data_IF_074920647054
#
_entry.id   IF_074920647054
#
_cell.length_a   1.000
_cell.length_b   1.000
_cell.length_c   1.000
_cell.angle_alpha   90.00
_cell.angle_beta   90.00
_cell.angle_gamma   90.00
#
_symmetry.space_group_name_H-M   'P 1'
#
loop_
_entity.id
_entity.type
_entity.pdbx_description
1 polymer ?
#
# COMPACT_ATOMS: atom_id res chain seq x y z
N UNK A 1 -10.51 -12.86 29.78
CA UNK A 1 -9.68 -13.35 28.39
C UNK A 1 -9.25 -12.56 27.81
N UNK A 2 -8.00 -12.05 27.47
CA UNK A 2 -8.17 -11.23 25.81
C UNK A 2 -7.93 -11.88 24.82
N UNK A 3 -8.94 -11.64 24.17
CA UNK A 3 -8.83 -11.59 22.91
C UNK A 3 -8.01 -11.51 21.88
N UNK A 4 -7.12 -10.60 22.11
CA UNK A 4 -6.14 -10.52 21.17
C UNK A 4 -5.01 -10.98 21.16
N UNK A 5 -5.12 -12.31 22.48
CA UNK A 5 -4.12 -13.17 21.89
C UNK A 5 -4.52 -14.31 20.65
N UNK A 6 -5.75 -13.72 20.29
CA UNK A 6 -5.95 -14.50 18.94
C UNK A 6 -5.40 -14.06 17.77
N UNK A 7 -5.11 -12.76 17.49
CA UNK A 7 -4.64 -12.21 17.06
C UNK A 7 -3.12 -12.82 16.52
N UNK A 8 -2.93 -12.97 14.94
CA UNK A 8 -1.79 -13.38 14.78
C UNK A 8 -1.71 -12.79 13.04
N UNK A 9 -0.47 -11.57 13.66
CA UNK A 9 0.05 -10.68 12.88
C UNK A 9 1.16 -11.75 11.57
N UNK A 10 0.38 -11.64 10.57
CA UNK A 10 1.73 -12.52 9.62
C UNK A 10 1.92 -11.10 8.41
N UNK A 11 2.45 -10.17 9.99
CA UNK A 11 3.63 -9.45 9.15
C UNK A 11 4.69 -9.58 9.35
N UNK A 12 5.73 -9.50 8.43
CA UNK A 12 7.50 -9.73 8.58
C UNK A 12 7.92 -7.95 8.33
N UNK A 13 8.77 -7.92 9.10
CA UNK A 13 9.28 -6.41 9.15
C UNK A 13 10.90 -6.54 8.52
N UNK A 14 11.41 -5.74 7.86
CA UNK A 14 12.47 -5.69 7.29
C UNK A 14 13.16 -4.75 7.88
N UNK A 15 14.28 -5.14 8.82
CA UNK A 15 15.06 -4.03 8.98
C UNK A 15 16.16 -4.06 8.62
N UNK A 16 16.98 -3.72 7.64
CA UNK A 16 17.86 -3.63 6.83
C UNK A 16 18.62 -2.11 6.46
N UNK A 17 19.83 -2.09 6.82
CA UNK A 17 20.49 -0.88 5.64
C UNK A 17 20.38 -1.17 3.86
N UNK A 18 19.62 0.29 4.00
CA UNK A 18 19.60 0.33 2.30
C UNK A 18 17.98 -1.00 2.20
N UNK A 19 17.59 -1.24 2.82
CA UNK A 19 16.45 -1.79 2.17
C UNK A 19 15.30 -1.26 1.14
N UNK A 20 15.37 -0.13 0.92
CA UNK A 20 14.67 -0.04 -0.43
C UNK A 20 15.07 -0.22 -1.61
N UNK A 21 16.31 -0.16 -1.53
CA UNK A 21 17.20 -0.70 -2.47
C UNK A 21 16.63 -2.15 -2.97
N UNK A 22 16.62 -2.83 -1.78
CA UNK A 22 16.38 -4.39 -1.69
C UNK A 22 14.84 -4.83 -1.72
N UNK A 23 13.91 -3.64 -1.69
CA UNK A 23 12.20 -3.94 -2.09
C UNK A 23 11.94 -4.58 -2.95
N UNK A 24 12.62 -4.86 -3.94
CA UNK A 24 11.83 -5.63 -5.21
C UNK A 24 11.99 -6.82 -5.14
N UNK A 25 13.26 -7.58 -4.23
CA UNK A 25 13.49 -8.79 -3.35
C UNK A 25 12.69 -9.53 -2.43
N UNK A 26 12.21 -8.13 -1.50
CA UNK A 26 11.18 -8.82 -0.66
C UNK A 26 9.61 -9.11 -0.96
N UNK A 27 9.60 -8.58 -2.19
CA UNK A 27 7.88 -8.30 -2.85
C UNK A 27 7.55 -9.36 -4.04
N UNK A 28 9.03 -10.00 -4.50
CA UNK A 28 8.79 -10.87 -5.48
C UNK A 28 7.97 -12.14 -5.23
N UNK A 29 7.90 -12.62 -4.11
CA UNK A 29 7.11 -13.80 -3.24
C UNK A 29 6.19 -13.82 -3.04
N UNK A 30 5.68 -12.32 -3.25
CA UNK A 30 4.48 -11.81 -2.32
C UNK A 30 3.47 -11.56 -3.87
N UNK A 31 4.20 -10.89 -4.84
CA UNK A 31 2.97 -10.89 -5.86
C UNK A 31 4.11 -10.18 -6.89
N UNK A 32 3.42 -10.11 -8.17
CA UNK A 32 3.81 -9.94 -9.10
C UNK A 32 3.56 -8.42 -10.25
N UNK A 33 2.75 -8.06 -9.76
CA UNK A 33 2.16 -6.80 -10.43
C UNK A 33 1.83 -6.00 -9.02
N UNK A 34 2.59 -5.13 -9.06
CA UNK A 34 2.63 -4.00 -8.09
C UNK A 34 2.10 -2.90 -8.31
N UNK A 35 1.22 -2.94 -7.76
CA UNK A 35 0.51 -1.04 -7.45
C UNK A 35 1.06 -0.01 -6.16
N UNK A 36 1.61 1.21 -6.58
CA UNK A 36 2.92 1.39 -5.58
C UNK A 36 1.91 3.03 -5.45
N UNK A 37 1.58 2.75 -4.25
CA UNK A 37 0.46 4.18 -3.79
C UNK A 37 1.41 5.01 -2.83
N UNK A 38 1.16 6.07 -3.37
CA UNK A 38 1.99 7.54 -2.82
C UNK A 38 0.47 8.29 -2.80
N UNK A 39 0.45 9.22 -1.63
CA UNK A 39 -0.28 10.87 -1.50
C UNK A 39 0.13 11.46 -2.54
N UNK A 40 -0.26 12.02 -2.99
CA UNK A 40 0.10 13.28 -3.90
C UNK A 40 0.58 14.32 -2.97
N UNK A 41 1.82 14.47 -2.10
CA UNK A 41 2.02 15.31 -1.54
C UNK A 41 3.33 15.55 -1.55
N UNK A 42 3.81 16.55 -0.97
CA UNK A 42 5.16 17.64 -0.75
C UNK A 42 6.23 16.79 -0.03
N UNK A 43 5.44 15.43 0.65
CA UNK A 43 6.38 14.84 1.76
C UNK A 43 6.93 13.61 1.12
N UNK A 44 6.29 13.29 0.02
CA UNK A 44 7.48 12.12 -0.66
C UNK A 44 8.92 12.99 -1.42
N UNK A 45 9.46 11.99 -1.42
CA UNK A 45 10.81 12.09 -1.72
C UNK A 45 11.22 11.25 -2.87
N UNK A 46 10.92 12.06 -4.14
CA UNK A 46 10.97 11.29 -5.90
C UNK A 46 12.14 10.60 -5.52
N UNK A 47 13.26 10.91 -5.28
CA UNK A 47 14.24 9.82 -5.67
C UNK A 47 14.36 8.31 -4.58
N UNK A 48 14.01 8.56 -3.65
CA UNK A 48 13.13 7.50 -2.81
C UNK A 48 12.40 6.54 -3.41
N UNK A 49 11.43 7.41 -4.17
CA UNK A 49 10.28 6.72 -4.97
C UNK A 49 10.67 5.91 -5.74
N UNK A 50 11.36 6.67 -6.90
CA UNK A 50 12.03 5.72 -8.03
C UNK A 50 12.95 4.53 -7.67
N UNK A 51 13.96 4.62 -6.67
CA UNK A 51 14.91 3.43 -6.07
C UNK A 51 13.53 2.85 -5.97
N UNK A 52 12.49 2.90 -5.28
CA UNK A 52 11.84 1.61 -4.88
C UNK A 52 11.04 1.17 -6.04
N UNK A 53 10.27 1.64 -7.03
CA UNK A 53 10.17 1.45 -8.17
C UNK A 53 11.22 0.48 -9.29
N UNK A 54 12.15 1.12 -9.15
CA UNK A 54 13.32 0.55 -9.98
C UNK A 54 13.63 -0.97 -9.31
N UNK A 55 13.70 -1.22 -7.94
CA UNK A 55 14.00 -2.02 -7.63
C UNK A 55 12.75 -3.11 -7.87
N UNK A 56 11.75 -3.24 -7.32
CA UNK A 56 10.25 -3.67 -7.72
C UNK A 56 9.97 -4.09 -9.38
N UNK A 57 10.50 -3.61 -10.40
CA UNK A 57 10.37 -3.68 -11.40
C UNK A 57 11.55 -4.39 -12.05
N UNK A 58 12.92 -4.55 -11.62
CA UNK A 58 13.61 -5.61 -11.50
C UNK A 58 13.41 -7.16 -11.23
N UNK A 59 12.14 -7.08 -10.36
CA UNK A 59 12.61 -8.38 -9.55
C UNK A 59 10.75 -9.22 -9.45
N UNK A 60 9.93 -8.02 -10.64
CA UNK A 60 8.50 -8.57 -11.14
C UNK A 60 8.28 -8.08 -11.98
N UNK A 61 6.88 -8.17 -12.72
CA UNK A 61 6.65 -8.10 -13.81
C UNK A 61 6.56 -6.89 -14.00
N UNK A 62 5.84 -5.93 -13.20
CA UNK A 62 5.94 -4.69 -13.22
C UNK A 62 5.71 -3.65 -12.13
N UNK A 63 5.50 -2.66 -12.06
CA UNK A 63 5.38 -1.62 -10.87
C UNK A 63 4.27 -0.46 -11.62
N UNK A 64 3.74 -0.10 -11.44
CA UNK A 64 2.78 0.72 -11.70
C UNK A 64 2.54 1.83 -10.50
N UNK A 65 2.95 3.07 -10.58
CA UNK A 65 2.96 4.04 -9.83
C UNK A 65 0.91 4.54 -9.76
N UNK A 66 0.53 4.68 -8.85
CA UNK A 66 -0.65 5.70 -8.40
C UNK A 66 -0.58 7.10 -7.55
N UNK A 67 -0.36 8.01 -7.73
CA UNK A 67 -0.24 9.18 -7.12
C UNK A 67 -1.71 10.30 -6.85
N UNK A 68 -2.43 9.90 -7.57
CA UNK A 68 -3.29 10.96 -7.51
C UNK A 68 -4.72 10.84 -6.57
N UNK A 69 -4.00 10.23 -5.40
CA UNK A 69 -4.52 10.41 -4.22
C UNK A 69 -4.23 11.60 -3.63
N UNK A 70 -4.83 12.84 -2.73
CA UNK A 70 -4.92 13.88 -2.38
C UNK A 70 -4.74 13.38 -0.67
N UNK A 71 -4.20 14.25 0.10
CA UNK A 71 -4.57 13.97 1.93
C UNK A 71 -5.96 14.12 1.91
N UNK A 72 -6.33 13.25 2.81
CA UNK A 72 -8.06 12.69 3.46
C UNK A 72 -8.62 12.66 1.97
N UNK A 73 -8.45 11.64 1.68
CA UNK A 73 -9.07 11.12 -0.08
C UNK A 73 -10.29 10.84 0.70
N UNK A 74 -11.91 10.98 -0.13
CA UNK A 74 -12.71 10.80 -0.28
C UNK A 74 -13.33 10.04 -1.09
N UNK A 75 -14.36 9.24 -0.27
CA UNK A 75 -15.25 7.67 -0.91
C UNK A 75 -14.81 7.68 -2.73
N UNK A 76 -14.95 8.79 -3.33
CA UNK A 76 -14.84 8.37 -5.16
C UNK A 76 -13.55 8.65 -5.68
N UNK A 77 -12.38 8.97 -4.60
CA UNK A 77 -10.99 9.26 -5.04
C UNK A 77 -10.78 7.73 -4.47
N UNK A 78 -11.26 6.89 -3.79
CA UNK A 78 -10.22 5.44 -3.04
C UNK A 78 -11.70 4.64 -4.08
N UNK A 79 -12.82 4.96 -4.41
CA UNK A 79 -13.13 3.55 -5.69
C UNK A 79 -12.41 4.02 -6.94
N UNK A 80 -12.10 4.85 -7.45
CA UNK A 80 -11.23 5.54 -8.52
C UNK A 80 -9.89 4.92 -8.52
N UNK A 81 -9.62 4.61 -7.63
CA UNK A 81 -7.99 4.17 -7.56
C UNK A 81 -8.02 2.18 -7.42
N UNK A 82 -9.35 1.80 -6.54
CA UNK A 82 -9.31 0.71 -6.85
C UNK A 82 -9.57 -0.13 -8.11
N UNK A 83 -10.57 0.64 -8.52
CA UNK A 83 -11.20 0.71 -10.20
C UNK A 83 -9.65 0.50 -11.12
N UNK A 84 -8.82 1.56 -10.82
CA UNK A 84 -7.46 1.58 -11.70
C UNK A 84 -6.82 0.29 -11.16
N UNK A 85 -6.81 -0.18 -9.93
CA UNK A 85 -6.01 -1.09 -9.78
C UNK A 85 -6.66 -2.93 -10.01
N UNK A 86 -8.14 -2.67 -10.22
CA UNK A 86 -8.46 -3.93 -10.88
C UNK A 86 -8.31 -3.86 -12.27
N UNK A 87 -7.76 -2.77 -13.23
CA UNK A 87 -7.71 -2.71 -14.53
C UNK A 87 -6.20 -2.54 -14.79
N UNK A 88 -5.01 -2.81 -13.95
CA UNK A 88 -4.11 -3.13 -14.37
C UNK A 88 -3.80 -4.64 -14.00
N UNK A 89 -4.87 -5.11 -12.71
CA UNK A 89 -4.73 -6.46 -12.40
C UNK A 89 -3.56 -6.65 -11.36
N UNK A 90 -2.96 -5.59 -10.21
CA UNK A 90 -2.33 -5.67 -9.78
C UNK A 90 -2.69 -6.42 -8.54
N UNK A 91 -1.64 -7.55 -7.89
CA UNK A 91 -1.77 -8.46 -7.20
C UNK A 91 -1.47 -7.97 -5.82
N UNK A 92 -0.92 -7.06 -6.10
CA UNK A 92 0.06 -6.42 -4.37
C UNK A 92 -0.33 -5.13 -4.37
N UNK A 93 -0.37 -4.60 -3.13
CA UNK A 93 0.09 -3.18 -3.26
C UNK A 93 0.98 -2.60 -2.21
N UNK A 94 1.74 -1.56 -2.81
CA UNK A 94 2.88 -1.15 -2.29
C UNK A 94 2.73 0.38 -1.88
N UNK A 95 2.36 0.61 -0.51
CA UNK A 95 2.02 1.87 0.09
C UNK A 95 4.01 2.37 0.31
N UNK A 96 4.25 3.78 -0.02
CA UNK A 96 4.93 4.70 0.00
C UNK A 96 4.76 6.09 0.74
N UNK A 97 5.68 6.49 1.89
CA UNK A 97 5.38 7.90 2.39
C UNK A 97 4.92 7.88 3.75
N UNK A 98 3.43 8.34 3.70
CA UNK A 98 2.75 8.51 5.21
C UNK A 98 1.94 7.92 5.41
N UNK A 99 1.12 7.74 7.06
CA UNK A 99 0.20 7.31 6.96
C UNK A 99 -1.12 7.77 6.33
N UNK A 100 -1.57 8.66 5.33
CA UNK A 100 -2.19 8.73 4.76
C UNK A 100 -2.43 7.49 3.44
N UNK A 101 -1.04 7.13 3.05
CA UNK A 101 -0.78 6.83 1.54
C UNK A 101 -1.72 5.34 2.19
N UNK A 102 -0.27 4.87 3.88
CA UNK A 102 -1.27 3.54 4.35
C UNK A 102 -1.98 3.11 4.33
N UNK A 103 -3.42 4.41 4.80
CA UNK A 103 -4.74 4.20 4.82
C UNK A 103 -5.49 4.08 4.29
N UNK A 104 -4.98 4.92 2.67
CA UNK A 104 -5.66 4.57 1.17
C UNK A 104 -5.15 3.45 0.53
N UNK A 105 -3.80 2.65 0.75
CA UNK A 105 -3.44 1.63 0.22
C UNK A 105 -4.03 0.43 0.84
N UNK A 106 -4.52 0.24 2.33
CA UNK A 106 -5.34 -0.48 2.68
C UNK A 106 -6.72 -0.08 2.18
N UNK A 107 -7.36 0.53 2.00
CA UNK A 107 -8.74 0.79 1.35
C UNK A 107 -8.77 0.11 -0.24
N UNK A 108 -7.55 0.45 -0.58
CA UNK A 108 -7.91 -0.01 -2.36
C UNK A 108 -7.44 -1.52 -2.30
N UNK A 109 -6.01 -1.78 -1.44
CA UNK A 109 -6.37 -3.25 -1.67
C UNK A 109 -7.95 -4.02 -0.95
N UNK A 110 -8.16 -3.52 -0.27
CA UNK A 110 -9.79 -4.30 0.03
C UNK A 110 -10.71 -4.57 -0.97
N UNK A 111 -10.71 -2.97 -1.56
CA UNK A 111 -11.84 -2.84 -2.50
C UNK A 111 -11.79 -3.58 -4.05
N UNK A 112 -9.99 -3.84 -4.25
CA UNK A 112 -9.94 -4.68 -5.19
C UNK A 112 -10.56 -5.95 -5.08
N UNK A 113 -10.39 -6.53 -3.91
CA UNK A 113 -10.63 -8.13 -3.81
C UNK A 113 -12.74 -8.70 -3.63
N UNK A 114 -12.95 -6.67 -3.39
CA UNK A 114 -14.62 -7.24 -3.07
C UNK A 114 -15.51 -6.27 -3.82
N UNK A 115 -16.19 -6.61 -4.17
CA UNK A 115 -17.20 -5.72 -4.90
C UNK A 115 -18.45 -4.81 -4.08
N UNK A 116 -17.58 -3.91 -3.84
CA UNK A 116 -17.95 -2.96 -2.34
C UNK A 116 -17.69 -1.21 -3.09
N UNK A 117 -18.20 -0.46 -2.71
CA UNK A 117 -17.68 1.01 -2.84
C UNK A 117 -17.16 1.00 -1.23
N UNK A 118 -16.01 2.18 -1.51
CA UNK A 118 -15.95 2.62 -0.20
C UNK A 118 -16.36 3.00 0.74
N UNK A 119 -17.11 4.27 0.47
CA UNK A 119 -18.75 4.04 1.55
C UNK A 119 -18.95 2.94 1.97
N UNK A 120 -19.44 1.80 1.63
CA UNK A 120 -19.46 0.89 2.35
C UNK A 120 -18.46 0.10 3.54
N UNK A 121 -17.20 0.30 3.03
CA UNK A 121 -15.97 0.16 4.09
C UNK A 121 -16.46 1.22 5.13
N UNK A 122 -16.63 2.16 5.77
CA UNK A 122 -17.10 2.96 6.49
C UNK A 122 -18.52 2.20 7.85
N UNK A 123 -19.03 1.48 7.15
CA UNK A 123 -20.18 0.50 7.41
C UNK A 123 -19.63 -0.49 8.63
N UNK A 124 -20.06 -0.66 9.75
CA UNK A 124 -19.30 -1.46 10.69
C UNK A 124 -19.82 -2.66 11.01
N UNK A 125 -20.83 -3.27 9.95
CA UNK A 125 -21.35 -4.29 9.82
C UNK A 125 -21.33 -4.80 8.55
N UNK A 126 -20.55 -4.10 7.50
CA UNK A 126 -21.13 -4.53 6.13
C UNK A 126 -19.48 -5.64 6.29
N UNK A 127 -20.05 -7.37 5.53
CA UNK A 127 -19.09 -8.65 5.33
C UNK A 127 -18.59 -8.15 4.16
N UNK A 128 -17.28 -8.53 4.51
CA UNK A 128 -16.07 -8.50 3.04
C UNK A 128 -16.08 -9.88 2.99
N UNK A 129 -16.06 -10.48 1.49
CA UNK A 129 -16.43 -11.91 1.46
C UNK A 129 -15.13 -12.33 1.43
N UNK A 130 -14.16 -11.45 0.66
CA UNK A 130 -12.75 -11.62 0.27
C UNK A 130 -11.74 -11.14 1.15
N UNK A 131 -9.95 -12.03 1.66
CA UNK A 131 -9.57 -11.28 1.98
C UNK A 131 -8.84 -9.50 1.28
N UNK A 132 -8.42 -8.84 1.86
CA UNK A 132 -7.47 -8.04 1.13
C UNK A 132 -6.14 -8.45 0.00
N UNK A 133 -5.97 -7.75 -0.66
CA UNK A 133 -4.54 -7.75 -1.76
C UNK A 133 -3.27 -7.96 -0.37
N UNK A 134 -2.31 -8.55 -0.61
CA UNK A 134 -1.16 -8.26 0.16
C UNK A 134 -0.83 -6.85 0.06
N UNK A 135 -0.41 -6.47 1.10
CA UNK A 135 -0.11 -5.23 1.09
C UNK A 135 1.40 -5.32 2.13
N UNK A 136 2.10 -4.26 1.42
CA UNK A 136 3.69 -3.57 2.26
C UNK A 136 3.56 -2.44 2.54
N UNK A 137 4.03 -1.55 3.65
CA UNK A 137 4.39 -0.56 3.78
C UNK A 137 5.67 0.00 3.70
N UNK A 138 6.00 1.20 3.13
CA UNK A 138 7.35 1.50 3.37
C UNK A 138 7.05 3.20 3.90
N UNK A 139 7.80 3.20 5.14
CA UNK A 139 7.76 4.71 5.47
C UNK A 139 8.85 5.77 4.78
N UNK A 140 7.89 6.40 4.47
CA UNK A 140 9.16 7.77 3.74
C UNK A 140 10.06 8.44 4.28
N UNK A 141 10.79 9.22 3.63
CA UNK A 141 11.83 10.36 4.30
C UNK A 141 11.15 10.85 5.53
N UNK A 142 9.85 11.69 5.55
CA UNK A 142 8.98 12.45 6.20
C UNK A 142 9.03 11.90 8.03
N UNK A 143 8.53 10.19 7.76
CA UNK A 143 8.26 9.60 8.88
C UNK A 143 9.56 9.36 9.25
N UNK A 144 10.79 9.04 9.24
CA UNK A 144 12.28 8.69 9.49
C UNK A 144 12.49 9.79 10.02
N UNK A 145 12.23 10.79 9.74
CA UNK A 145 13.00 12.14 10.59
C UNK A 145 11.80 12.47 11.65
N UNK A 146 10.66 12.53 11.72
CA UNK A 146 9.54 12.46 12.55
C UNK A 146 10.14 12.21 14.07
N UNK A 147 10.91 10.92 14.17
CA UNK A 147 11.34 10.36 14.94
C UNK A 147 12.74 11.17 15.85
N UNK A 148 13.48 12.18 15.33
CA UNK A 148 14.42 13.07 15.67
C UNK A 148 13.57 14.07 15.93
N UNK A 149 13.03 14.44 16.24
CA UNK A 149 12.28 15.88 16.28
C UNK A 149 11.81 15.73 17.95
#
# INVERSE_FOLDING_TARGET
MFEWVHYQFPSRIFFERDSTHKIGSFVKDIGSRVLLVTVRNEQSNPDELAIIKTSIEKYTTGCILYDDIIAAPGHDDLDTAAHFAKQCRADLVLAYGSRESFHAARSISLLCRNEVFAADLSATSFPLKKPPLPLVMVPGYWEKNMEEA
#
